data_IF_559974689986
#
_entry.id   IF_559974689986
#
_cell.length_a   1.000
_cell.length_b   1.000
_cell.length_c   1.000
_cell.angle_alpha   90.00
_cell.angle_beta   90.00
_cell.angle_gamma   90.00
#
_symmetry.space_group_name_H-M   'P 1'
#
loop_
_entity.id
_entity.type
_entity.pdbx_description
1 polymer ?
#
# COMPACT_ATOMS: atom_id res chain seq x y z
N UNK A 1 15.87 -20.51 -9.19
CA UNK A 1 16.10 -20.94 -7.58
C UNK A 1 15.41 -19.52 -7.02
N UNK A 2 13.76 -20.26 -6.95
CA UNK A 2 13.04 -18.89 -6.17
C UNK A 2 13.53 -18.50 -4.37
N UNK A 3 14.26 -17.32 -4.02
CA UNK A 3 14.09 -17.17 -2.78
C UNK A 3 12.98 -16.90 -2.49
N UNK A 4 12.25 -17.62 -1.46
CA UNK A 4 11.40 -17.28 -0.72
C UNK A 4 11.41 -15.51 -0.01
N UNK A 5 12.39 -15.07 0.37
CA UNK A 5 12.16 -13.62 0.95
C UNK A 5 13.62 -13.13 0.68
N UNK A 6 13.95 -11.89 0.67
CA UNK A 6 14.78 -10.80 0.28
C UNK A 6 15.84 -11.08 1.19
N UNK A 7 15.59 -11.43 2.52
CA UNK A 7 16.70 -11.86 3.59
C UNK A 7 17.02 -13.53 3.38
N UNK A 8 16.62 -14.02 3.05
CA UNK A 8 17.18 -15.04 2.70
C UNK A 8 18.12 -14.92 0.56
N UNK A 9 17.75 -14.20 0.38
CA UNK A 9 18.18 -14.02 -0.88
C UNK A 9 19.61 -13.39 -0.62
N UNK A 10 19.51 -11.92 0.53
CA UNK A 10 21.16 -11.37 1.07
C UNK A 10 22.08 -12.57 1.78
N UNK A 11 21.32 -13.45 2.43
CA UNK A 11 22.10 -14.38 3.15
C UNK A 11 22.44 -15.71 1.85
N UNK A 12 22.11 -16.00 0.85
CA UNK A 12 22.71 -16.61 -0.18
C UNK A 12 23.75 -15.94 -0.96
N UNK A 13 23.98 -14.46 -0.82
CA UNK A 13 24.63 -13.92 -1.91
C UNK A 13 25.95 -13.47 -1.07
N UNK A 14 25.87 -13.76 0.15
CA UNK A 14 27.28 -13.69 1.28
C UNK A 14 27.72 -14.94 1.47
N UNK A 15 26.73 -16.26 1.17
CA UNK A 15 27.31 -17.47 1.37
C UNK A 15 28.37 -17.71 0.20
N UNK A 16 27.87 -17.28 -1.23
CA UNK A 16 28.66 -17.35 -2.10
C UNK A 16 29.81 -16.27 -2.66
N UNK A 17 29.58 -15.51 -2.33
CA UNK A 17 30.60 -14.68 -2.02
C UNK A 17 31.77 -14.70 -1.20
N UNK A 18 31.64 -15.71 -0.24
CA UNK A 18 32.53 -15.94 0.95
C UNK A 18 32.98 -17.66 0.10
N UNK A 19 32.15 -17.89 -0.48
CA UNK A 19 33.24 -19.13 -1.85
C UNK A 19 33.56 -18.67 -2.98
N UNK A 20 34.08 -16.87 -2.62
CA UNK A 20 35.02 -16.67 -4.33
C UNK A 20 34.22 -16.23 -5.51
N UNK A 21 33.37 -16.43 -5.55
CA UNK A 21 32.23 -15.92 -6.90
C UNK A 21 32.08 -14.30 -7.25
N UNK A 22 32.97 -13.52 -8.08
CA UNK A 22 32.54 -12.89 -8.38
C UNK A 22 31.20 -12.13 -8.47
N UNK A 23 31.29 -10.71 -7.98
CA UNK A 23 30.31 -9.95 -8.29
C UNK A 23 29.16 -10.08 -9.22
N UNK A 24 29.56 -10.07 -10.93
CA UNK A 24 29.03 -10.71 -11.71
C UNK A 24 28.63 -11.88 -12.06
N UNK A 25 28.73 -12.76 -11.43
CA UNK A 25 28.37 -14.05 -11.29
C UNK A 25 27.22 -14.27 -10.57
N UNK A 26 27.55 -13.20 -9.04
CA UNK A 26 26.12 -13.39 -7.99
C UNK A 26 24.99 -12.38 -8.66
N UNK A 27 25.67 -11.61 -10.03
CA UNK A 27 24.09 -10.89 -9.97
C UNK A 27 23.60 -11.95 -11.22
N UNK A 28 24.40 -12.78 -12.24
CA UNK A 28 23.62 -13.40 -12.98
C UNK A 28 22.77 -15.07 -12.37
N UNK A 29 23.59 -15.28 -11.35
CA UNK A 29 22.94 -16.32 -10.74
C UNK A 29 21.90 -16.26 -9.67
N UNK A 30 21.36 -14.72 -9.25
CA UNK A 30 20.44 -14.94 -8.60
C UNK A 30 19.50 -13.71 -9.41
N UNK A 31 20.28 -13.07 -10.24
CA UNK A 31 19.39 -12.23 -11.25
C UNK A 31 18.78 -10.95 -10.40
N UNK A 32 19.81 -10.19 -9.84
CA UNK A 32 19.95 -8.99 -9.30
C UNK A 32 20.85 -8.31 -9.75
N UNK A 33 20.62 -6.68 -9.48
CA UNK A 33 21.86 -5.82 -9.86
C UNK A 33 22.65 -5.74 -9.28
N UNK A 34 23.64 -4.64 -9.41
CA UNK A 34 25.11 -4.49 -8.74
C UNK A 34 24.83 -3.78 -7.62
N UNK A 35 23.66 -3.38 -7.29
CA UNK A 35 23.71 -2.18 -6.10
C UNK A 35 23.42 -3.16 -4.74
N UNK A 36 21.99 -4.42 -5.02
CA UNK A 36 21.25 -5.32 -4.92
C UNK A 36 22.36 -6.32 -3.96
N UNK A 37 23.48 -6.44 -4.65
CA UNK A 37 25.08 -7.32 -4.55
C UNK A 37 25.76 -6.63 -3.32
N UNK A 38 26.08 -5.48 -3.44
CA UNK A 38 27.09 -4.19 -2.83
C UNK A 38 26.12 -4.64 -1.33
N UNK A 39 25.02 -4.21 -1.87
CA UNK A 39 24.15 -4.09 0.24
C UNK A 39 24.09 -5.28 0.68
N UNK A 40 23.82 -6.29 -0.11
CA UNK A 40 24.20 -7.79 0.61
C UNK A 40 25.09 -7.88 1.27
N UNK A 41 26.58 -7.46 0.60
CA UNK A 41 27.56 -7.67 1.41
C UNK A 41 27.92 -6.44 2.46
N UNK A 42 27.37 -5.39 2.75
CA UNK A 42 27.42 -4.30 3.16
C UNK A 42 26.92 -4.78 4.89
N UNK A 43 25.74 -5.49 4.48
CA UNK A 43 24.33 -5.48 5.36
C UNK A 43 23.78 -6.77 5.49
N UNK A 44 23.69 -7.09 6.26
CA UNK A 44 22.87 -8.32 7.07
C UNK A 44 21.76 -8.68 6.79
N UNK A 45 21.07 -7.69 6.79
CA UNK A 45 19.81 -7.69 6.68
C UNK A 45 18.93 -6.53 5.52
N UNK A 46 18.09 -6.84 4.42
CA UNK A 46 17.74 -5.79 3.75
C UNK A 46 17.44 -4.81 4.06
N UNK A 47 17.88 -3.28 4.13
CA UNK A 47 17.07 -2.82 4.80
C UNK A 47 15.31 -2.28 4.28
N UNK A 48 14.39 -2.14 5.52
CA UNK A 48 13.03 -1.78 4.96
C UNK A 48 13.00 -1.24 3.94
N UNK A 49 12.03 -1.27 3.07
CA UNK A 49 11.50 -0.35 2.43
C UNK A 49 10.79 0.31 2.89
N UNK A 50 11.35 1.92 3.14
CA UNK A 50 10.48 3.07 3.47
C UNK A 50 9.05 2.90 2.81
N UNK A 51 8.28 2.52 3.32
CA UNK A 51 6.89 3.26 2.88
C UNK A 51 6.46 4.54 2.90
N UNK A 52 6.10 4.72 1.92
CA UNK A 52 5.52 6.54 1.18
C UNK A 52 4.86 6.26 2.10
N UNK A 53 5.07 7.45 3.21
CA UNK A 53 3.67 8.22 3.85
C UNK A 53 2.72 8.38 2.46
N UNK A 54 1.65 7.93 2.68
CA UNK A 54 0.27 8.44 1.80
C UNK A 54 0.38 9.52 1.66
N UNK A 55 0.43 10.81 0.32
CA UNK A 55 0.46 11.94 0.15
C UNK A 55 -1.08 12.08 0.45
N UNK A 56 -0.94 12.91 1.09
CA UNK A 56 -1.82 13.79 0.74
C UNK A 56 -2.56 14.69 -0.02
N UNK A 57 -4.12 14.09 -0.47
CA UNK A 57 -5.16 13.88 -1.62
C UNK A 57 -5.82 14.89 -1.41
N UNK A 58 -6.08 16.07 -2.25
CA UNK A 58 -7.73 17.02 -1.91
C UNK A 58 -9.05 16.43 -2.08
N UNK A 59 -9.00 14.83 -1.87
CA UNK A 59 -10.36 14.12 -1.61
C UNK A 59 -9.70 13.86 0.22
N UNK A 60 -8.76 14.38 0.20
CA UNK A 60 -8.52 14.08 2.12
C UNK A 60 -9.72 14.73 3.13
N UNK A 61 -9.83 15.99 2.60
CA UNK A 61 -10.87 16.80 3.17
C UNK A 61 -11.76 16.48 3.32
N UNK A 62 -12.30 15.55 1.94
CA UNK A 62 -14.12 14.81 1.68
C UNK A 62 -14.00 13.70 2.38
N UNK A 63 -13.19 12.75 2.26
CA UNK A 63 -13.13 11.68 2.76
C UNK A 63 -14.24 11.32 4.00
N UNK A 64 -14.61 12.00 5.22
CA UNK A 64 -15.13 11.79 6.43
C UNK A 64 -16.74 12.46 6.07
N UNK A 65 -16.87 13.08 4.89
CA UNK A 65 -18.09 13.12 3.84
C UNK A 65 -18.90 11.79 3.29
N UNK A 66 -17.65 11.61 2.00
CA UNK A 66 -17.55 10.55 1.62
C UNK A 66 -17.99 8.97 2.17
N UNK A 67 -17.15 8.67 3.44
CA UNK A 67 -17.51 7.29 4.71
C UNK A 67 -18.88 7.56 5.09
N UNK A 68 -19.67 8.96 5.18
CA UNK A 68 -20.78 9.09 5.69
C UNK A 68 -21.89 8.69 4.97
N UNK A 69 -21.67 9.09 3.70
CA UNK A 69 -22.93 9.20 2.28
C UNK A 69 -22.45 7.28 2.26
N UNK A 70 -21.44 6.89 2.59
CA UNK A 70 -21.11 5.26 1.88
C UNK A 70 -21.91 4.55 2.57
N UNK A 71 -21.86 4.93 4.43
CA UNK A 71 -22.22 4.33 5.91
C UNK A 71 -23.79 4.38 5.34
N UNK A 72 -24.49 5.16 5.35
CA UNK A 72 -25.63 5.45 5.01
C UNK A 72 -26.36 4.60 4.06
N UNK A 73 -25.42 4.40 2.56
CA UNK A 73 -25.43 3.57 1.43
C UNK A 73 -25.61 2.04 1.86
N UNK A 74 -24.63 1.50 2.97
CA UNK A 74 -24.92 0.45 3.76
C UNK A 74 -26.09 -0.59 3.76
N UNK A 75 -26.88 0.07 4.58
CA UNK A 75 -28.36 0.35 5.62
C UNK A 75 -29.62 0.80 4.60
N UNK A 76 -28.78 1.45 3.33
CA UNK A 76 -29.94 1.74 2.43
C UNK A 76 -30.34 0.60 1.38
N UNK A 77 -31.94 0.27 0.82
CA UNK A 77 -32.72 -0.67 0.15
C UNK A 77 -31.56 -0.27 -1.32
N UNK A 78 -31.63 -1.30 -2.02
CA UNK A 78 -30.40 -1.56 -3.44
C UNK A 78 -30.52 -0.37 -4.26
N UNK A 79 -32.03 0.01 -4.55
CA UNK A 79 -32.58 1.10 -5.56
C UNK A 79 -31.75 2.82 -4.80
N UNK A 80 -31.80 2.80 -3.32
CA UNK A 80 -31.20 4.20 -2.80
C UNK A 80 -29.74 4.53 -2.86
N UNK A 81 -29.30 2.90 -2.75
CA UNK A 81 -27.61 3.12 -3.03
C UNK A 81 -27.26 4.15 -4.13
N UNK A 82 -26.12 5.22 -3.61
CA UNK A 82 -25.62 5.97 -4.22
C UNK A 82 -24.34 5.45 -4.88
N UNK A 83 -24.19 5.81 -6.43
CA UNK A 83 -23.34 5.26 -7.19
C UNK A 83 -22.21 6.53 -7.02
N UNK A 84 -20.69 6.34 -7.03
CA UNK A 84 -19.83 7.44 -7.13
C UNK A 84 -20.38 8.21 -8.02
N UNK A 85 -20.61 8.28 -9.24
CA UNK A 85 -20.87 9.74 -9.84
C UNK A 85 -22.23 10.21 -8.81
N UNK A 86 -22.79 9.88 -8.50
CA UNK A 86 -23.77 10.42 -7.52
C UNK A 86 -23.07 10.82 -6.19
N UNK A 87 -22.43 10.51 -5.74
CA UNK A 87 -21.31 10.86 -4.48
C UNK A 87 -20.38 12.41 -5.01
N UNK A 88 -19.78 12.02 -5.88
CA UNK A 88 -19.44 13.15 -6.68
C UNK A 88 -20.54 14.51 -7.48
N UNK A 89 -21.19 14.67 -7.70
CA UNK A 89 -22.18 15.15 -7.68
C UNK A 89 -22.72 16.13 -6.37
N UNK A 90 -22.99 15.43 -5.59
CA UNK A 90 -23.21 15.72 -4.47
C UNK A 90 -21.57 17.02 -3.94
N UNK A 91 -20.61 16.19 -3.99
CA UNK A 91 -19.15 17.15 -3.17
C UNK A 91 -19.12 18.44 -4.44
N UNK A 92 -19.34 18.28 -5.39
CA UNK A 92 -19.27 19.29 -6.69
C UNK A 92 -20.32 20.59 -5.86
N UNK A 93 -22.17 20.15 -5.94
CA UNK A 93 -22.81 20.87 -6.21
C UNK A 93 -22.54 21.31 -4.31
N UNK A 94 -22.92 20.25 -3.10
CA UNK A 94 -22.79 21.12 -1.77
C UNK A 94 -21.44 22.07 -1.49
N UNK A 95 -20.37 21.01 -1.96
CA UNK A 95 -19.27 21.64 -1.27
C UNK A 95 -17.73 22.49 -2.75
N UNK A 96 -18.36 22.97 -3.19
CA UNK A 96 -17.59 23.26 -4.71
C UNK A 96 -16.13 22.27 -5.16
N UNK A 97 -16.28 21.44 -4.95
CA UNK A 97 -15.18 20.53 -4.80
C UNK A 97 -13.89 20.38 -5.86
N UNK A 98 -13.23 21.01 -6.28
CA UNK A 98 -12.07 20.81 -7.45
C UNK A 98 -10.93 19.61 -7.59
N UNK A 99 -12.03 18.61 -7.27
CA UNK A 99 -11.24 17.31 -7.60
C UNK A 99 -11.83 16.73 -8.46
N UNK A 100 -10.69 16.19 -9.67
CA UNK A 100 -11.14 15.29 -10.65
C UNK A 100 -11.87 13.31 -10.20
N UNK A 101 -12.69 13.34 -10.55
CA UNK A 101 -13.04 11.70 -10.61
C UNK A 101 -12.05 10.94 -10.62
N UNK A 102 -11.82 10.24 -10.07
CA UNK A 102 -10.51 8.33 -10.15
C UNK A 102 -11.55 7.99 -9.75
N UNK A 103 -11.61 6.81 -11.07
CA UNK A 103 -12.10 5.66 -11.31
C UNK A 103 -11.71 4.48 -10.21
N UNK A 104 -11.49 4.69 -9.23
CA UNK A 104 -10.27 3.46 -8.60
C UNK A 104 -11.41 2.76 -7.56
N UNK A 105 -11.63 1.44 -7.31
CA UNK A 105 -12.56 0.78 -6.56
C UNK A 105 -12.18 1.28 -5.24
N UNK A 106 -13.07 1.75 -4.77
CA UNK A 106 -13.05 2.51 -2.79
C UNK A 106 -13.28 1.04 -2.16
N UNK A 107 -11.86 0.78 -1.71
CA UNK A 107 -12.10 -0.62 -1.60
C UNK A 107 -12.67 -0.39 0.28
N UNK A 108 -13.54 -1.15 0.33
CA UNK A 108 -14.50 -0.90 1.67
C UNK A 108 -13.46 -1.72 2.82
N UNK A 109 -13.04 -1.25 3.67
CA UNK A 109 -12.14 -1.38 4.87
C UNK A 109 -13.76 -1.41 5.73
N UNK A 110 -14.19 -2.44 6.38
CA UNK A 110 -14.51 -2.36 7.20
C UNK A 110 -14.27 -1.69 8.27
N UNK A 111 -14.99 -0.54 9.21
CA UNK A 111 -14.77 0.41 10.51
C UNK A 111 -13.70 -0.55 11.26
N UNK A 112 -12.37 -0.44 11.44
CA UNK A 112 -12.09 -0.55 12.44
C UNK A 112 -12.72 -0.70 14.08
N UNK A 113 -13.10 -2.09 14.57
CA UNK A 113 -13.66 -2.27 15.65
C UNK A 113 -12.91 -1.58 16.70
N UNK A 114 -13.71 -0.27 17.27
CA UNK A 114 -13.63 0.28 18.31
C UNK A 114 -12.76 -0.81 19.06
N UNK A 115 -11.57 -0.56 19.98
CA UNK A 115 -11.07 -1.42 21.01
C UNK A 115 -11.94 -1.73 22.20
N UNK A 116 -12.31 -2.91 22.45
CA UNK A 116 -13.35 -2.88 23.58
C UNK A 116 -13.30 -2.19 24.80
N UNK A 117 -14.61 -1.38 25.08
CA UNK A 117 -14.87 -0.74 26.24
C UNK A 117 -14.56 -1.66 27.58
N UNK A 118 -13.86 -1.87 28.04
CA UNK A 118 -13.44 -3.02 29.28
C UNK A 118 -14.31 -2.14 30.37
N UNK A 119 -15.54 -2.62 30.94
CA UNK A 119 -16.74 -2.28 32.23
C UNK A 119 -15.53 -2.47 33.01
N UNK A 120 -15.57 -1.23 34.10
CA UNK A 120 -15.11 -1.14 35.17
C UNK A 120 -16.68 -1.05 36.21
#
# INVERSE_FOLDING_TARGET
MLLKSKVDLYAAIRRDARGGMSLRALMRKYGVGYETVQKALISALPTPQKKMEPRETRLDSYKPLIDGILTADLTAPRKQRHTVKRIYGRLLDEHGADVRQQTGELRLEPPRSLPNASPM
#
